data_IF_704936269469
#
_entry.id   IF_704936269469
#
_cell.length_a   1.000
_cell.length_b   1.000
_cell.length_c   1.000
_cell.angle_alpha   90.00
_cell.angle_beta   90.00
_cell.angle_gamma   90.00
#
_symmetry.space_group_name_H-M   'P 1'
#
loop_
_entity.id
_entity.type
_entity.pdbx_description
1 polymer ?
#
# COMPACT_ATOMS: atom_id res chain seq x y z
N UNK A 1 -9.90 11.99 14.24
CA UNK A 1 -10.71 13.15 13.53
C UNK A 1 -11.17 11.84 11.92
N UNK A 2 -13.12 11.66 12.50
CA UNK A 2 -13.45 11.00 11.13
C UNK A 2 -13.43 11.28 9.87
N UNK A 3 -13.29 9.70 9.18
CA UNK A 3 -13.17 9.67 8.02
C UNK A 3 -14.40 10.45 7.59
N UNK A 4 -14.53 10.93 6.14
CA UNK A 4 -15.40 11.57 5.13
C UNK A 4 -15.94 10.16 4.56
N UNK A 5 -16.72 9.44 4.63
CA UNK A 5 -17.10 8.79 3.67
C UNK A 5 -16.32 7.46 4.52
N UNK A 6 -16.42 7.38 5.87
CA UNK A 6 -15.28 6.46 6.55
C UNK A 6 -16.30 4.47 6.22
N UNK A 7 -17.49 5.00 6.13
CA UNK A 7 -18.69 3.62 6.22
C UNK A 7 -18.34 3.01 4.88
N UNK A 8 -18.08 3.66 4.00
CA UNK A 8 -17.85 3.16 2.23
C UNK A 8 -16.29 2.96 2.09
N UNK A 9 -15.39 3.08 3.17
CA UNK A 9 -14.28 3.12 3.32
C UNK A 9 -13.53 1.46 3.87
N UNK A 10 -12.95 0.33 3.55
CA UNK A 10 -11.73 -0.02 3.73
C UNK A 10 -10.48 0.18 3.82
N UNK A 11 -9.60 0.04 4.80
CA UNK A 11 -8.23 -0.07 5.05
C UNK A 11 -7.81 -1.17 4.91
N UNK A 12 -6.88 -1.99 3.50
CA UNK A 12 -6.74 -2.90 3.37
C UNK A 12 -5.30 -3.14 3.78
N UNK A 13 -4.70 -3.95 4.59
CA UNK A 13 -2.95 -4.02 4.92
C UNK A 13 -2.56 -5.70 4.40
N UNK A 14 -1.94 -6.10 3.33
CA UNK A 14 -1.40 -6.81 2.89
C UNK A 14 -0.03 -7.28 4.08
N UNK A 15 0.47 -8.60 4.66
CA UNK A 15 0.88 -8.52 5.57
C UNK A 15 2.18 -9.75 5.66
N UNK A 16 3.06 -9.30 6.10
CA UNK A 16 4.37 -10.70 6.35
C UNK A 16 4.96 -10.16 7.43
N UNK A 17 5.19 -11.04 8.65
CA UNK A 17 5.32 -11.07 10.18
C UNK A 17 7.28 -11.15 10.27
N UNK A 18 7.78 -10.38 8.88
CA UNK A 18 9.50 -11.19 8.85
C UNK A 18 10.15 -10.72 9.78
N UNK A 19 10.32 -9.58 10.65
CA UNK A 19 10.70 -9.08 11.69
C UNK A 19 9.63 -8.79 12.70
N UNK A 20 10.57 -8.62 13.55
CA UNK A 20 9.69 -8.08 15.41
C UNK A 20 9.60 -6.37 15.09
N UNK A 21 10.35 -6.00 14.20
CA UNK A 21 10.08 -4.71 13.88
C UNK A 21 8.91 -4.15 12.79
N UNK A 22 8.90 -5.62 11.74
CA UNK A 22 7.86 -5.08 11.48
C UNK A 22 6.17 -5.20 11.86
N UNK A 23 5.90 -6.25 13.13
CA UNK A 23 5.12 -6.42 13.71
C UNK A 23 5.11 -5.19 14.58
N UNK A 24 6.05 -4.53 15.34
CA UNK A 24 6.38 -3.11 16.13
C UNK A 24 5.82 -2.07 14.85
N UNK A 25 6.05 -2.27 13.55
CA UNK A 25 5.96 -0.68 12.84
C UNK A 25 3.81 -1.60 12.59
N UNK A 26 3.43 -2.48 12.56
CA UNK A 26 1.69 -2.81 12.35
C UNK A 26 1.37 -2.26 13.30
N UNK A 27 1.73 -2.53 14.62
CA UNK A 27 1.25 -1.98 16.08
C UNK A 27 0.59 -0.30 16.13
N UNK A 28 2.40 0.25 15.22
CA UNK A 28 2.19 1.84 15.60
C UNK A 28 1.58 2.02 14.07
N UNK A 29 0.91 1.12 13.46
CA UNK A 29 0.39 1.90 12.10
C UNK A 29 -1.44 1.56 12.34
N UNK A 30 -1.64 0.53 13.00
CA UNK A 30 -3.63 0.62 13.93
C UNK A 30 -3.43 1.52 14.85
N UNK A 31 -2.72 2.01 15.55
CA UNK A 31 -2.72 2.67 16.38
C UNK A 31 -3.11 4.29 16.17
N UNK A 32 -2.10 3.87 14.72
CA UNK A 32 -2.52 5.71 14.04
C UNK A 32 -4.07 5.35 13.06
N UNK A 33 -4.50 3.89 12.91
CA UNK A 33 -5.42 4.30 12.01
C UNK A 33 -7.04 4.22 12.80
N UNK A 34 -6.82 3.58 13.90
CA UNK A 34 -8.13 3.64 15.28
C UNK A 34 -8.94 4.79 14.83
N UNK A 35 -8.26 5.84 15.13
CA UNK A 35 -9.22 7.79 15.31
C UNK A 35 -9.94 7.80 13.56
N UNK A 36 -9.99 7.09 12.87
CA UNK A 36 -10.29 6.93 10.97
C UNK A 36 -11.66 6.48 11.46
N UNK A 37 -12.06 5.53 12.02
CA UNK A 37 -13.41 5.03 12.81
C UNK A 37 -13.47 3.60 11.26
N UNK A 38 -12.90 3.75 10.21
CA UNK A 38 -12.89 2.54 9.32
C UNK A 38 -12.83 1.67 9.30
N UNK A 39 -13.78 0.76 8.33
CA UNK A 39 -13.14 -0.84 8.64
C UNK A 39 -12.02 -0.94 8.53
N UNK A 40 -10.82 -1.88 9.23
CA UNK A 40 -9.67 -2.52 8.74
C UNK A 40 -9.77 -4.17 8.46
N UNK A 41 -9.22 -4.58 6.93
CA UNK A 41 -8.63 -5.63 7.03
C UNK A 41 -7.36 -6.26 6.86
N UNK A 42 -6.64 -6.71 8.27
CA UNK A 42 -5.29 -7.41 8.10
C UNK A 42 -5.45 -8.54 7.11
N UNK A 43 -4.58 -9.07 6.31
CA UNK A 43 -4.55 -10.33 5.76
C UNK A 43 -2.92 -10.81 6.03
N UNK A 44 -2.77 -11.48 6.82
CA UNK A 44 -1.02 -11.81 6.89
C UNK A 44 -0.89 -13.25 6.46
N UNK A 45 0.28 -13.33 5.35
CA UNK A 45 0.58 -14.68 4.56
C UNK A 45 1.82 -14.82 5.25
N UNK A 46 1.96 -16.03 5.68
CA UNK A 46 2.99 -16.46 6.16
C UNK A 46 2.56 -17.77 6.59
N UNK A 47 3.78 -18.64 7.53
CA UNK A 47 3.81 -20.03 7.41
C UNK A 47 3.21 -20.39 9.16
N UNK A 48 3.13 -19.13 9.85
CA UNK A 48 2.13 -19.11 11.08
C UNK A 48 1.31 -18.28 11.50
N UNK A 49 0.60 -17.98 12.19
CA UNK A 49 -0.26 -17.07 12.85
C UNK A 49 0.36 -16.20 13.18
N UNK A 50 0.78 -14.82 13.70
CA UNK A 50 1.85 -14.12 14.36
C UNK A 50 1.10 -12.85 14.77
N UNK A 51 0.45 -12.50 14.39
CA UNK A 51 -0.65 -10.93 14.67
C UNK A 51 -1.99 -11.85 14.94
N UNK A 52 -2.35 -12.68 15.75
CA UNK A 52 -4.05 -12.92 16.25
C UNK A 52 -3.83 -12.32 17.27
N UNK A 53 -3.14 -11.48 18.52
CA UNK A 53 -4.07 -10.16 18.98
C UNK A 53 -4.45 -9.24 18.44
N UNK A 54 -4.06 -9.16 16.92
CA UNK A 54 -4.74 -7.88 16.33
C UNK A 54 -6.19 -8.47 16.35
N UNK A 55 -6.70 -9.62 16.89
CA UNK A 55 -8.34 -9.72 16.57
C UNK A 55 -9.29 -9.04 17.80
N UNK A 56 -8.24 -8.65 19.12
CA UNK A 56 -9.14 -8.17 19.83
C UNK A 56 -9.30 -6.78 19.48
N UNK A 57 -8.74 -5.20 18.23
CA UNK A 57 -9.36 -4.70 18.05
C UNK A 57 -10.67 -4.39 17.12
N UNK A 58 -12.08 -3.72 17.36
CA UNK A 58 -13.08 -3.90 16.80
C UNK A 58 -13.50 -4.23 15.75
N UNK A 59 -12.70 -2.93 15.01
CA UNK A 59 -12.84 -2.22 13.76
C UNK A 59 -11.85 -3.25 13.08
N UNK A 60 -10.82 -4.08 13.34
CA UNK A 60 -10.21 -4.82 12.48
C UNK A 60 -10.72 -6.46 12.33
N UNK A 61 -10.83 -6.84 11.02
CA UNK A 61 -10.87 -8.08 10.60
C UNK A 61 -9.43 -8.60 9.86
N UNK A 62 -9.09 -9.18 10.78
CA UNK A 62 -8.13 -10.32 10.49
C UNK A 62 -8.21 -11.65 10.17
N UNK A 63 -7.64 -11.81 8.74
CA UNK A 63 -7.53 -13.17 7.50
C UNK A 63 -6.08 -13.72 7.90
N UNK A 64 -5.88 -15.02 8.08
CA UNK A 64 -4.77 -15.66 7.53
C UNK A 64 -4.33 -16.51 6.53
N UNK A 65 -3.15 -16.56 5.91
CA UNK A 65 -3.62 -17.14 4.55
C UNK A 65 -2.32 -17.88 5.19
N UNK A 66 -1.99 -19.50 4.77
CA UNK A 66 -1.02 -20.06 5.19
C UNK A 66 -0.46 -19.85 3.65
N UNK A 67 0.84 -18.96 4.17
CA UNK A 67 1.76 -19.06 2.74
C UNK A 67 3.64 -19.49 3.01
N UNK A 68 3.66 -21.00 2.36
CA UNK A 68 5.27 -21.80 2.61
C UNK A 68 6.14 -21.18 1.78
N UNK A 69 5.65 -20.21 0.71
CA UNK A 69 7.15 -19.39 -0.09
C UNK A 69 7.75 -18.30 0.94
N UNK A 70 9.14 -18.71 0.52
CA UNK A 70 9.76 -17.60 0.97
C UNK A 70 9.82 -16.04 1.02
N UNK A 71 9.45 -15.86 -0.07
CA UNK A 71 8.89 -14.97 -0.46
C UNK A 71 7.35 -13.90 -0.77
N UNK A 72 7.55 -12.61 -0.58
CA UNK A 72 5.84 -12.44 0.15
C UNK A 72 5.31 -11.56 -1.17
N UNK A 73 4.26 -12.93 -1.69
CA UNK A 73 3.75 -12.36 -3.27
C UNK A 73 2.66 -11.18 -2.79
N UNK A 74 2.91 -9.76 -2.44
CA UNK A 74 2.12 -8.68 -2.45
C UNK A 74 1.13 -8.12 -3.56
N UNK A 75 1.55 -8.50 -4.67
CA UNK A 75 0.45 -8.41 -5.14
C UNK A 75 -0.88 -9.34 -5.44
N UNK A 76 -0.45 -10.72 -5.27
CA UNK A 76 -1.86 -11.69 -5.13
C UNK A 76 -2.45 -11.23 -3.86
N UNK A 77 -2.21 -11.17 -2.63
CA UNK A 77 -2.68 -10.59 -1.40
C UNK A 77 -3.70 -9.28 -1.23
N UNK A 78 -2.89 -8.36 -2.04
CA UNK A 78 -3.74 -6.91 -2.46
C UNK A 78 -5.39 -7.50 -3.57
N UNK A 79 -5.13 -8.35 -3.72
CA UNK A 79 -6.12 -8.85 -5.00
C UNK A 79 -7.10 -9.46 -4.21
N UNK A 80 -6.49 -10.48 -3.52
CA UNK A 80 -7.68 -11.28 -2.41
C UNK A 80 -8.38 -10.09 -1.29
N UNK A 81 -7.29 -8.98 -1.16
CA UNK A 81 -8.03 -8.06 -0.37
C UNK A 81 -9.13 -7.32 -0.76
N UNK A 82 -8.93 -6.82 -2.33
CA UNK A 82 -9.89 -6.47 -3.04
C UNK A 82 -11.10 -7.18 -3.52
N UNK A 83 -11.10 -8.36 -3.90
CA UNK A 83 -12.57 -9.21 -3.41
C UNK A 83 -12.67 -9.60 -2.48
N UNK A 84 -11.91 -9.69 -1.35
CA UNK A 84 -12.54 -9.83 -0.17
C UNK A 84 -13.66 -8.47 0.65
N UNK A 85 -13.14 -7.36 0.57
CA UNK A 85 -13.39 -6.16 1.03
C UNK A 85 -14.47 -5.91 0.26
N UNK A 86 -15.84 -5.04 0.61
CA UNK A 86 -17.16 -4.92 0.25
C UNK A 86 -17.86 -3.50 -0.20
N UNK A 87 -16.51 -2.87 0.74
CA UNK A 87 -17.20 -1.02 0.66
C UNK A 87 -16.45 -0.74 -0.51
N UNK A 88 -16.96 0.36 -1.45
CA UNK A 88 -16.55 0.77 -2.69
C UNK A 88 -15.42 1.49 -2.71
N UNK A 89 -14.76 1.96 -1.67
CA UNK A 89 -13.46 2.24 -1.66
C UNK A 89 -12.83 1.54 -0.92
N UNK A 90 -11.50 1.22 -1.43
CA UNK A 90 -10.60 0.45 -0.70
C UNK A 90 -8.81 0.90 -0.26
N UNK A 91 -8.49 1.19 0.43
CA UNK A 91 -7.33 1.94 0.78
C UNK A 91 -5.91 0.98 1.11
N UNK A 92 -5.32 0.30 0.06
CA UNK A 92 -4.08 -0.33 0.43
C UNK A 92 -3.30 0.02 0.80
N UNK A 93 -2.69 -0.05 2.09
CA UNK A 93 -1.84 0.23 2.76
C UNK A 93 -0.70 -0.46 3.95
N UNK A 94 0.84 -0.13 3.43
CA UNK A 94 1.92 -0.95 3.65
C UNK A 94 2.00 -0.96 5.16
N UNK A 95 2.24 -1.61 5.95
CA UNK A 95 2.01 -1.78 7.41
C UNK A 95 3.33 -1.28 8.50
N UNK A 96 4.13 -0.02 7.69
CA UNK A 96 5.07 0.45 8.18
C UNK A 96 5.06 2.11 7.42
N UNK A 97 3.96 2.44 7.24
CA UNK A 97 3.61 4.00 6.82
C UNK A 97 3.05 4.81 7.57
N UNK A 98 3.27 5.69 7.59
CA UNK A 98 2.37 6.89 8.34
C UNK A 98 2.41 8.00 7.77
N UNK A 99 0.42 8.09 7.29
CA UNK A 99 0.58 9.42 6.65
C UNK A 99 -0.90 10.37 7.28
N UNK A 100 -0.67 11.55 7.29
CA UNK A 100 -1.09 12.68 7.65
C UNK A 100 -2.74 12.49 7.35
N UNK A 101 -3.81 12.67 8.05
CA UNK A 101 -5.09 11.88 7.90
C UNK A 101 -6.07 12.64 7.12
N UNK A 102 -5.52 13.97 6.51
CA UNK A 102 -5.97 14.86 5.87
C UNK A 102 -5.87 14.84 4.01
N UNK A 103 -4.75 14.22 4.20
CA UNK A 103 -4.27 13.56 2.64
C UNK A 103 -4.92 12.69 2.56
N UNK A 104 -5.27 11.65 3.05
CA UNK A 104 -6.26 10.71 3.33
C UNK A 104 -7.51 11.05 2.75
N UNK A 105 -7.93 11.97 3.69
CA UNK A 105 -9.09 12.46 3.16
C UNK A 105 -9.25 13.16 1.89
N UNK A 106 -8.12 13.71 1.31
CA UNK A 106 -8.38 14.62 0.43
C UNK A 106 -8.46 13.47 -1.01
N UNK A 107 -7.79 12.05 -0.93
CA UNK A 107 -7.60 11.34 -1.88
C UNK A 107 -8.31 10.18 -1.97
N UNK A 108 -9.45 9.97 -0.71
CA UNK A 108 -10.67 9.50 -0.86
C UNK A 108 -12.02 10.29 -1.52
N UNK A 109 -11.87 11.55 -0.93
CA UNK A 109 -12.91 12.45 -1.64
C UNK A 109 -12.67 12.79 -3.19
N UNK A 110 -11.64 12.32 -4.05
CA UNK A 110 -10.96 12.22 -5.24
C UNK A 110 -12.39 11.67 -6.04
N UNK A 111 -11.90 9.77 -5.23
CA UNK A 111 -12.49 8.90 -5.67
C UNK A 111 -13.77 9.34 -5.54
N UNK A 112 -14.77 9.17 -4.49
CA UNK A 112 -16.17 9.66 -4.43
C UNK A 112 -16.73 10.49 -5.24
N UNK A 113 -16.32 12.14 -4.86
CA UNK A 113 -16.85 13.23 -5.36
C UNK A 113 -16.13 13.10 -7.20
N UNK A 114 -14.88 13.26 -7.57
CA UNK A 114 -14.29 13.58 -8.77
C UNK A 114 -14.01 12.39 -9.75
N UNK A 115 -14.42 11.11 -9.38
CA UNK A 115 -14.71 10.13 -10.08
C UNK A 115 -13.84 8.82 -10.34
N UNK A 116 -12.39 10.00 -9.81
CA UNK A 116 -11.09 9.10 -10.12
C UNK A 116 -11.32 7.28 -9.76
N UNK A 117 -10.57 6.67 -10.10
CA UNK A 117 -9.94 5.31 -9.97
C UNK A 117 -9.26 5.14 -9.02
N UNK A 118 -8.35 5.52 -9.29
CA UNK A 118 -6.87 5.65 -8.40
C UNK A 118 -6.13 6.44 -8.29
N UNK A 119 -6.24 6.90 -6.46
CA UNK A 119 -5.59 8.10 -5.68
C UNK A 119 -4.17 8.01 -5.04
N UNK A 120 -3.49 8.65 -5.25
CA UNK A 120 -1.96 8.77 -4.44
C UNK A 120 -1.97 9.89 -3.47
N UNK A 121 -2.55 9.02 -1.92
CA UNK A 121 -2.87 10.89 -0.95
C UNK A 121 -1.64 11.20 -0.46
N UNK A 122 -0.21 11.43 -1.38
CA UNK A 122 0.53 12.64 -0.98
C UNK A 122 1.07 13.03 -2.45
N UNK A 123 2.29 13.79 -1.75
CA UNK A 123 3.12 14.36 -3.20
C UNK A 123 4.19 13.95 -3.65
N UNK A 124 4.08 12.50 -3.70
CA UNK A 124 5.10 11.42 -4.15
C UNK A 124 6.50 11.73 -3.43
N UNK A 125 6.71 12.74 -1.96
CA UNK A 125 7.66 12.13 -1.42
C UNK A 125 7.17 11.41 -0.26
N UNK A 126 8.44 10.63 -0.07
CA UNK A 126 8.69 9.56 1.47
C UNK A 126 9.82 9.90 1.72
N UNK A 127 9.88 10.07 3.00
CA UNK A 127 11.01 10.56 4.20
C UNK A 127 10.71 8.70 5.19
N UNK A 128 11.94 8.68 4.72
CA UNK A 128 12.70 7.27 5.83
C UNK A 128 13.64 7.59 7.17
N UNK A 129 12.60 6.97 7.92
CA UNK A 129 13.16 6.98 8.79
C UNK A 129 14.31 6.04 9.15
N UNK A 130 15.26 6.35 10.23
CA UNK A 130 16.17 5.57 10.52
C UNK A 130 15.76 4.80 11.82
N UNK A 131 16.46 3.60 12.38
CA UNK A 131 15.87 2.68 13.57
C UNK A 131 15.82 3.57 14.80
N UNK A 132 16.77 4.56 15.05
CA UNK A 132 16.56 5.15 16.43
C UNK A 132 15.22 6.76 16.28
N UNK A 133 15.26 7.05 15.02
CA UNK A 133 14.02 7.59 15.14
C UNK A 133 12.39 7.23 14.57
N UNK A 134 12.79 6.06 14.43
CA UNK A 134 11.32 4.97 14.07
C UNK A 134 11.04 4.78 15.99
N UNK A 135 12.02 4.51 16.66
CA UNK A 135 12.30 4.47 17.95
C UNK A 135 11.31 5.71 19.25
N UNK A 136 12.11 6.99 18.51
CA UNK A 136 11.93 8.52 19.09
C UNK A 136 10.21 9.07 18.15
N UNK A 137 9.91 8.36 17.32
CA UNK A 137 8.73 8.59 17.07
C UNK A 137 7.38 8.07 17.70
N UNK A 138 7.66 6.70 18.18
CA UNK A 138 7.05 5.72 18.88
C UNK A 138 6.63 6.33 20.41
N UNK A 139 8.03 6.36 21.24
CA UNK A 139 8.01 7.22 22.60
C UNK A 139 7.87 8.57 22.64
N UNK A 140 7.50 9.63 21.29
CA UNK A 140 6.94 11.19 21.52
C UNK A 140 5.52 10.54 21.81
N UNK A 141 4.71 9.77 21.42
CA UNK A 141 3.39 10.00 21.77
C UNK A 141 2.59 11.09 21.01
N UNK A 142 3.27 11.89 19.98
CA UNK A 142 2.67 13.00 19.31
C UNK A 142 2.03 12.43 17.79
N UNK A 143 1.83 11.01 17.62
CA UNK A 143 1.37 10.69 16.01
C UNK A 143 1.88 11.32 14.90
N UNK A 144 1.51 11.43 13.76
CA UNK A 144 2.50 12.04 12.62
C UNK A 144 2.67 13.47 12.74
N UNK A 145 2.53 14.28 13.53
CA UNK A 145 2.41 15.57 14.13
C UNK A 145 4.23 15.70 14.39
N UNK A 146 4.58 14.58 14.85
CA UNK A 146 6.24 14.24 15.40
C UNK A 146 6.80 14.27 14.17
N UNK A 147 6.23 13.39 13.14
CA UNK A 147 6.99 13.41 11.88
C UNK A 147 6.90 14.88 10.95
N UNK A 148 6.06 15.40 10.87
CA UNK A 148 5.77 16.52 9.63
C UNK A 148 6.74 17.66 10.46
N UNK A 149 6.73 17.63 11.83
CA UNK A 149 7.86 18.95 12.13
C UNK A 149 9.37 18.44 12.22
N UNK A 150 9.75 17.27 11.85
CA UNK A 150 11.19 17.00 11.63
C UNK A 150 11.70 16.38 10.57
N UNK A 151 11.15 17.05 9.06
CA UNK A 151 11.25 16.59 7.69
C UNK A 151 12.46 16.51 7.74
N UNK A 152 12.97 17.69 7.54
CA UNK A 152 14.45 17.69 7.85
C UNK A 152 15.25 17.49 8.35
N UNK A 153 15.20 16.29 9.59
CA UNK A 153 15.65 14.96 10.50
C UNK A 153 16.23 13.76 9.30
N UNK A 154 14.60 13.82 8.09
CA UNK A 154 14.85 12.83 7.35
C UNK A 154 15.29 12.25 6.11
N UNK A 155 15.66 11.11 5.56
CA UNK A 155 16.20 10.80 4.02
C UNK A 155 14.72 10.55 3.07
N UNK A 156 14.81 11.42 2.24
CA UNK A 156 13.77 11.26 0.99
C UNK A 156 14.47 9.47 0.30
N UNK A 157 13.14 8.85 0.30
CA UNK A 157 13.50 7.01 0.06
C UNK A 157 14.06 7.32 -1.62
N UNK A 158 15.30 6.52 -1.61
CA UNK A 158 15.89 6.32 -3.22
C UNK A 158 16.19 7.47 -3.41
N UNK A 159 16.62 9.09 -2.84
CA UNK A 159 16.62 10.23 -3.04
C UNK A 159 15.51 10.72 -4.92
N UNK A 160 14.28 10.18 -4.79
CA UNK A 160 13.92 10.47 -5.81
C UNK A 160 12.11 10.74 -5.78
N UNK A 161 11.14 10.93 -6.66
CA UNK A 161 10.14 10.78 -6.41
C UNK A 161 9.20 9.00 -6.41
N UNK A 162 8.35 8.88 -5.49
CA UNK A 162 7.72 7.60 -5.17
C UNK A 162 6.12 7.68 -5.28
N UNK A 163 5.76 6.18 -5.69
CA UNK A 163 4.53 6.41 -5.99
C UNK A 163 3.55 5.00 -4.92
N UNK A 164 4.24 4.59 -4.48
CA UNK A 164 3.79 3.09 -3.36
C UNK A 164 3.24 3.89 -1.79
N UNK A 165 3.49 2.85 -1.21
CA UNK A 165 3.03 2.63 0.44
C UNK A 165 1.30 2.86 0.87
N UNK A 166 0.97 3.95 0.33
CA UNK A 166 -0.43 3.65 0.29
C UNK A 166 -1.20 3.80 -1.41
N UNK A 167 -2.21 3.30 -1.44
CA UNK A 167 -2.97 3.84 -2.70
C UNK A 167 -4.90 3.72 -2.13
N UNK A 168 -5.48 4.38 -2.90
CA UNK A 168 -6.47 4.77 -2.49
C UNK A 168 -7.40 4.18 -4.02
N UNK A 169 -8.17 3.34 -4.12
CA UNK A 169 -9.32 3.21 -5.06
C UNK A 169 -10.44 3.10 -5.06
N UNK A 170 -11.14 2.96 -5.97
CA UNK A 170 -12.27 2.45 -6.25
C UNK A 170 -12.57 1.58 -6.77
N UNK A 171 -12.66 0.33 -5.25
CA UNK A 171 -12.65 -0.70 -6.07
C UNK A 171 -13.14 -1.44 -7.25
N UNK A 172 -14.18 -1.76 -7.67
CA UNK A 172 -14.88 -2.21 -8.90
C UNK A 172 -14.40 -1.67 -9.56
N UNK A 173 -14.14 -0.52 -10.08
CA UNK A 173 -13.24 0.25 -11.39
C UNK A 173 -11.92 -0.29 -11.21
N UNK A 174 -10.98 -0.57 -10.53
CA UNK A 174 -9.53 -0.85 -10.59
C UNK A 174 -9.39 -2.47 -10.42
N UNK A 175 -10.39 -3.04 -9.60
CA UNK A 175 -10.50 -4.53 -10.38
C UNK A 175 -11.12 -5.14 -11.81
N UNK A 176 -11.99 -4.22 -12.62
CA UNK A 176 -12.21 -4.05 -13.92
C UNK A 176 -11.01 -3.77 -14.48
N UNK A 177 -10.10 -2.90 -14.07
CA UNK A 177 -8.46 -2.58 -14.97
C UNK A 177 -7.90 -3.76 -14.74
N UNK A 178 -7.85 -4.77 -13.82
CA UNK A 178 -7.22 -5.65 -13.85
C UNK A 178 -6.36 -6.30 -12.07
N UNK A 179 -6.82 -5.27 -11.37
CA UNK A 179 -6.00 -5.64 -9.96
C UNK A 179 -4.76 -5.31 -9.90
N UNK A 180 -3.83 -6.05 -9.48
CA UNK A 180 -2.83 -5.34 -9.01
C UNK A 180 -1.96 -6.82 -10.27
N UNK A 181 -1.17 -6.44 -11.54
CA UNK A 181 -0.09 -7.31 -11.46
C UNK A 181 0.48 -8.37 -10.92
N UNK A 182 -0.20 -9.80 -10.98
CA UNK A 182 0.33 -11.06 -10.53
C UNK A 182 1.74 -11.44 -10.92
N UNK A 183 2.36 -10.89 -12.25
CA UNK A 183 3.58 -11.45 -12.52
C UNK A 183 4.72 -10.50 -11.91
N UNK A 184 3.90 -9.78 -11.22
CA UNK A 184 4.99 -8.90 -10.36
C UNK A 184 5.13 -9.63 -8.80
N UNK A 185 6.30 -10.45 -9.10
CA UNK A 185 6.75 -11.21 -7.80
C UNK A 185 7.61 -10.86 -6.85
N UNK A 186 7.53 -10.74 -5.88
CA UNK A 186 8.63 -10.05 -4.93
C UNK A 186 8.25 -8.62 -4.28
N UNK A 187 10.07 -8.12 -3.84
CA UNK A 187 9.80 -6.73 -4.26
C UNK A 187 10.09 -6.43 -5.62
N UNK A 188 9.62 -5.05 -6.14
CA UNK A 188 9.66 -4.92 -7.65
C UNK A 188 8.79 -4.02 -8.04
N UNK A 189 8.58 -3.22 -9.23
CA UNK A 189 8.14 -2.13 -10.01
C UNK A 189 6.74 -2.01 -9.66
N UNK A 190 5.93 -2.79 -9.19
CA UNK A 190 4.95 -3.20 -8.85
C UNK A 190 3.49 -1.89 -9.07
N UNK A 191 4.12 -0.67 -8.14
CA UNK A 191 3.93 0.67 -7.80
C UNK A 191 3.85 1.72 -9.16
N UNK A 192 5.45 1.59 -9.89
CA UNK A 192 4.67 2.27 -11.05
C UNK A 192 3.96 1.24 -12.62
N UNK A 193 4.32 0.35 -12.14
CA UNK A 193 3.37 -0.67 -13.66
C UNK A 193 1.68 -0.12 -13.04
N UNK A 194 1.25 -0.21 -11.97
CA UNK A 194 -0.32 0.56 -11.62
C UNK A 194 -0.62 1.71 -12.31
N UNK A 195 0.45 2.94 -12.08
CA UNK A 195 0.04 3.94 -12.56
C UNK A 195 0.42 4.10 -14.09
N UNK A 196 1.37 3.79 -14.88
CA UNK A 196 1.63 3.40 -16.30
C UNK A 196 0.39 2.88 -16.65
N UNK A 197 -0.08 1.64 -16.49
CA UNK A 197 -1.73 0.63 -16.42
C UNK A 197 -2.70 1.81 -16.85
N UNK A 198 -3.10 2.46 -15.33
CA UNK A 198 -3.94 3.14 -15.54
C UNK A 198 -4.44 4.49 -16.70
N UNK A 199 -2.95 5.04 -16.57
CA UNK A 199 -3.15 5.83 -17.69
C UNK A 199 -2.90 5.58 -19.20
N UNK A 200 -2.51 3.86 -19.44
CA UNK A 200 -2.78 4.02 -20.80
C UNK A 200 -3.89 3.23 -21.31
N UNK A 201 -4.71 2.53 -19.81
CA UNK A 201 -6.47 2.79 -20.10
C UNK A 201 -6.90 3.48 -19.86
N UNK A 202 -6.24 4.53 -20.10
CA UNK A 202 -7.22 6.28 -20.16
C UNK A 202 -7.42 6.43 -18.78
N UNK A 203 -7.26 6.27 -17.67
CA UNK A 203 -7.62 6.47 -16.30
C UNK A 203 -6.87 7.53 -15.78
N UNK A 204 -6.88 8.51 -15.90
CA UNK A 204 -6.16 9.53 -14.89
C UNK A 204 -6.10 8.76 -13.37
N UNK A 205 -4.53 9.25 -12.73
CA UNK A 205 -4.17 9.12 -11.51
C UNK A 205 -4.27 10.65 -11.16
N UNK A 206 -5.25 10.89 -9.53
CA UNK A 206 -5.39 11.60 -8.83
C UNK A 206 -3.84 11.80 -8.01
N UNK A 207 -3.56 12.98 -7.87
CA UNK A 207 -2.16 12.85 -6.83
C UNK A 207 -2.55 14.11 -5.88
N UNK A 208 -2.39 13.88 -4.75
CA UNK A 208 -2.82 14.70 -3.40
C UNK A 208 -1.12 15.37 -3.35
N UNK A 209 -1.25 16.34 -3.42
CA UNK A 209 0.10 17.70 -3.52
C UNK A 209 0.14 18.33 -2.40
N UNK A 210 -0.25 18.14 -0.99
CA UNK A 210 -0.22 18.91 0.05
C UNK A 210 0.26 18.31 1.35
N UNK A 211 1.54 17.12 0.90
CA UNK A 211 2.42 16.67 2.09
C UNK A 211 2.82 15.29 1.48
N UNK A 212 4.19 15.13 2.55
CA UNK A 212 4.82 13.71 2.58
C UNK A 212 4.20 12.29 3.00
N UNK A 213 4.91 11.19 3.10
CA UNK A 213 4.33 9.96 3.18
C UNK A 213 5.63 9.66 4.11
N UNK A 214 5.96 9.02 5.33
CA UNK A 214 6.58 8.55 6.18
C UNK A 214 6.78 6.89 6.04
N UNK A 215 8.37 6.39 6.28
CA UNK A 215 8.10 5.01 6.17
C UNK A 215 9.12 4.71 7.88
N UNK A 216 8.72 4.47 8.51
CA UNK A 216 9.76 3.50 9.92
C UNK A 216 10.05 2.53 8.83
N UNK A 217 11.56 2.56 10.08
CA UNK A 217 12.15 1.88 10.00
C UNK A 217 12.23 0.20 10.23
N UNK A 218 12.37 -1.03 8.50
CA UNK A 218 12.34 -1.82 8.92
C UNK A 218 13.80 -2.60 8.92
N UNK A 219 14.51 -4.04 9.22
CA UNK A 219 15.45 -4.31 8.19
C UNK A 219 15.29 -4.79 7.13
N UNK A 220 15.85 -4.48 6.43
CA UNK A 220 16.00 -5.28 4.57
C UNK A 220 16.09 -5.94 4.53
N UNK A 221 15.34 -7.04 3.85
CA UNK A 221 15.30 -8.50 3.67
C UNK A 221 14.48 -9.04 1.83
N UNK A 222 14.58 -10.10 1.70
CA UNK A 222 14.00 -10.68 0.77
C UNK A 222 12.70 -10.19 0.57
N UNK A 223 11.83 -9.80 1.52
CA UNK A 223 10.43 -9.24 1.08
C UNK A 223 10.52 -7.45 0.75
N UNK A 224 11.92 -7.23 0.99
CA UNK A 224 11.97 -5.65 0.72
C UNK A 224 13.17 -5.18 0.19
N UNK A 225 14.10 -5.51 -0.78
CA UNK A 225 14.93 -5.41 -1.44
C UNK A 225 14.74 -6.49 -2.85
N UNK A 226 15.80 -6.15 -3.57
CA UNK A 226 16.14 -7.92 -5.04
C UNK A 226 16.40 -8.72 -4.05
N UNK A 227 15.89 -9.60 -4.68
CA UNK A 227 16.31 -11.23 -4.12
C UNK A 227 17.09 -12.10 -4.85
N UNK A 228 17.24 -11.60 -6.76
CA UNK A 228 18.00 -11.97 -7.42
C UNK A 228 18.14 -10.70 -8.42
N UNK A 229 19.35 -11.26 -9.16
CA UNK A 229 19.11 -10.15 -10.48
C UNK A 229 18.45 -10.70 -11.46
N UNK A 230 17.85 -12.08 -12.00
CA UNK A 230 16.85 -12.61 -12.36
C UNK A 230 15.42 -12.85 -12.44
N UNK A 231 15.27 -12.04 -10.94
CA UNK A 231 13.67 -11.81 -10.55
C UNK A 231 13.33 -10.23 -10.92
N UNK A 232 14.39 -9.61 -10.67
CA UNK A 232 14.89 -8.24 -10.96
C UNK A 232 14.34 -7.71 -12.66
N UNK A 233 15.37 -8.90 -13.28
CA UNK A 233 15.36 -8.08 -14.46
C UNK A 233 13.67 -8.85 -15.08
N UNK A 234 13.14 -10.14 -14.36
CA UNK A 234 11.67 -10.50 -14.76
C UNK A 234 10.66 -9.44 -14.82
N UNK A 235 10.81 -9.04 -13.50
CA UNK A 235 9.56 -7.52 -13.06
C UNK A 235 10.17 -6.56 -14.12
N UNK A 236 11.48 -6.39 -14.29
CA UNK A 236 11.82 -5.04 -15.42
C UNK A 236 10.91 -5.30 -16.81
N UNK A 237 11.12 -6.30 -17.05
CA UNK A 237 10.48 -7.33 -18.75
C UNK A 237 9.36 -6.87 -18.65
N UNK A 238 8.27 -7.71 -17.29
CA UNK A 238 6.95 -7.30 -17.23
C UNK A 238 6.75 -5.77 -17.46
N UNK A 239 7.24 -4.82 -16.11
CA UNK A 239 6.81 -3.60 -16.07
C UNK A 239 7.04 -2.66 -17.79
N UNK A 240 8.57 -3.09 -18.91
CA UNK A 240 8.36 -2.66 -19.65
C UNK A 240 7.99 -3.12 -21.26
N UNK A 241 6.95 -4.40 -20.83
CA UNK A 241 6.13 -5.46 -21.95
C UNK A 241 4.46 -3.95 -21.59
N UNK A 242 4.32 -4.14 -20.37
CA UNK A 242 2.82 -2.94 -20.23
C UNK A 242 3.19 -1.76 -20.51
N UNK A 243 4.08 -1.22 -20.39
CA UNK A 243 4.25 0.22 -20.73
C UNK A 243 4.79 0.43 -21.86
N UNK A 244 4.81 -0.62 -22.95
CA UNK A 244 5.02 -0.30 -24.39
C UNK A 244 3.70 -0.85 -24.72
N UNK A 245 2.77 -1.28 -24.44
CA UNK A 245 1.02 -1.85 -24.50
C UNK A 245 0.72 -0.24 -25.53
N UNK A 246 -0.15 -0.49 -26.58
CA UNK A 246 -1.53 0.23 -26.49
C UNK A 246 -2.51 -0.20 -25.87
N UNK A 247 -3.92 0.78 -25.55
CA UNK A 247 -4.91 0.53 -24.82
C UNK A 247 -5.50 -0.48 -25.53
N UNK A 248 -5.48 -1.21 -26.67
CA UNK A 248 -6.70 -2.52 -26.91
C UNK A 248 -5.86 -3.63 -26.39
N UNK A 249 -4.03 -3.24 -27.04
CA UNK A 249 -3.34 -4.92 -26.26
C UNK A 249 -3.14 -4.75 -24.69
N UNK A 250 -3.15 -3.82 -24.20
CA UNK A 250 -3.32 -4.10 -22.85
C UNK A 250 -4.73 -4.63 -22.30
N UNK A 251 -6.02 -3.84 -22.37
CA UNK A 251 -7.07 -4.18 -22.29
C UNK A 251 -7.06 -5.82 -22.66
N UNK A 252 -6.66 -6.59 -24.00
CA UNK A 252 -6.54 -8.17 -24.01
C UNK A 252 -5.31 -9.10 -22.87
N UNK A 253 -4.48 -8.38 -22.63
CA UNK A 253 -3.58 -8.69 -21.73
C UNK A 253 -3.86 -8.62 -20.37
N UNK A 254 -4.84 -8.31 -19.82
CA UNK A 254 -5.37 -7.90 -18.81
C UNK A 254 -6.89 -9.15 -18.66
N UNK A 255 -6.90 -9.34 -19.61
CA UNK A 255 -8.27 -10.22 -19.76
C UNK A 255 -7.43 -11.83 -19.55
N UNK A 256 -6.10 -11.90 -19.91
CA UNK A 256 -5.63 -12.88 -20.21
C UNK A 256 -5.17 -13.46 -18.57
N UNK A 257 -5.11 -12.37 -17.62
CA UNK A 257 -4.68 -12.83 -16.09
C UNK A 257 -5.24 -13.74 -15.10
N UNK A 258 -6.55 -13.22 -15.80
CA UNK A 258 -8.00 -13.80 -14.93
C UNK A 258 -8.85 -15.10 -15.51
N UNK A 259 -7.62 -15.87 -15.96
CA UNK A 259 -7.87 -16.94 -16.74
C UNK A 259 -6.75 -17.82 -15.87
#
# INVERSE_FOLDING_TARGET
MLLSYHDQVTIAIPFRADSSQRKRNLTLLLQHLMPLESRIVLLEADTSACCMECKEVETLEYLFVYDPDAVFHKTRYINQLLEYCQTSIVVIWDADIILPYEQLETAVKAIVEQRYIVSIPYNRIVWTLNAKQSIDYEESGEGYFYLLNRTQCYSQMMGKCSCGGVLVVNREGYLKCGGDNEKLYGWGPEDVERIHRMEILGYPVYWVNSGPLFHLWHPRGKNSWFISEELAFANRVELIRVCNMEREELVEYINSWRK
#
